data_IF_080905914723
#
_entry.id   IF_080905914723
#
_cell.length_a   1.000
_cell.length_b   1.000
_cell.length_c   1.000
_cell.angle_alpha   90.00
_cell.angle_beta   90.00
_cell.angle_gamma   90.00
#
_symmetry.space_group_name_H-M   'P 1'
#
loop_
_entity.id
_entity.type
_entity.pdbx_description
1 polymer ?
#
# COMPACT_ATOMS: atom_id res chain seq x y z
N UNK A 1 24.26 -11.17 -15.65
CA UNK A 1 24.24 -10.09 -15.41
C UNK A 1 22.39 -9.36 -15.59
N UNK A 2 22.60 -9.19 -14.20
CA UNK A 2 20.95 -9.16 -13.87
C UNK A 2 20.27 -7.85 -13.77
N UNK A 3 18.95 -7.91 -14.85
CA UNK A 3 18.55 -6.43 -14.76
C UNK A 3 18.35 -5.71 -13.50
N UNK A 4 19.20 -4.35 -14.18
CA UNK A 4 18.58 -3.10 -13.02
C UNK A 4 17.19 -3.24 -12.60
N UNK A 5 16.82 -2.40 -11.77
CA UNK A 5 15.48 -2.32 -11.49
C UNK A 5 15.86 -0.76 -11.11
N UNK A 6 13.93 0.03 -12.01
CA UNK A 6 14.49 1.04 -12.19
C UNK A 6 13.42 1.69 -10.97
N UNK A 7 13.95 2.15 -10.31
CA UNK A 7 13.49 2.93 -8.76
C UNK A 7 13.19 4.42 -9.38
N UNK A 8 11.55 4.49 -8.76
CA UNK A 8 11.38 6.16 -8.85
C UNK A 8 10.05 6.23 -8.05
N UNK A 9 10.07 7.13 -7.12
CA UNK A 9 9.30 7.30 -6.21
C UNK A 9 8.06 8.26 -6.93
N UNK A 10 7.81 8.91 -8.13
CA UNK A 10 7.08 8.95 -8.96
C UNK A 10 5.94 7.70 -9.24
N UNK A 11 6.63 7.00 -9.67
CA UNK A 11 5.75 5.98 -9.85
C UNK A 11 5.61 5.07 -8.97
N UNK A 12 5.70 4.74 -8.00
CA UNK A 12 5.36 4.76 -6.12
C UNK A 12 4.15 5.95 -6.10
N UNK A 13 4.16 6.92 -6.17
CA UNK A 13 3.20 7.87 -5.97
C UNK A 13 1.43 7.57 -6.65
N UNK A 14 1.95 7.26 -8.19
CA UNK A 14 1.33 6.70 -9.04
C UNK A 14 0.51 5.25 -9.40
N UNK A 15 1.04 5.07 -8.48
CA UNK A 15 0.77 3.24 -8.38
C UNK A 15 -0.58 3.43 -6.98
N UNK A 16 0.04 4.21 -5.53
CA UNK A 16 -0.64 4.42 -4.71
C UNK A 16 -2.31 5.20 -4.96
N UNK A 17 -1.77 5.97 -5.67
CA UNK A 17 -3.09 6.78 -6.30
C UNK A 17 -3.70 6.46 -7.36
N UNK A 18 -3.73 5.58 -7.84
CA UNK A 18 -4.61 5.02 -9.00
C UNK A 18 -5.55 4.54 -8.27
N UNK A 19 -5.68 3.35 -7.75
CA UNK A 19 -6.49 2.89 -7.38
C UNK A 19 -8.00 4.25 -6.40
N UNK A 20 -7.62 4.59 -5.63
CA UNK A 20 -8.32 5.80 -4.63
C UNK A 20 -9.48 6.59 -5.73
N UNK A 21 -7.85 7.29 -6.72
CA UNK A 21 -8.46 8.08 -7.52
C UNK A 21 -9.58 7.90 -8.43
N UNK A 22 -9.29 6.48 -8.98
CA UNK A 22 -10.38 5.85 -9.68
C UNK A 22 -11.89 5.62 -9.21
N UNK A 23 -11.88 5.32 -7.98
CA UNK A 23 -12.76 5.07 -6.85
C UNK A 23 -13.56 6.38 -6.66
N UNK A 24 -12.81 7.30 -6.76
CA UNK A 24 -13.17 9.09 -6.30
C UNK A 24 -13.88 9.67 -7.23
N UNK A 25 -13.22 9.07 -8.47
CA UNK A 25 -14.05 10.01 -10.07
C UNK A 25 -15.06 8.88 -9.93
N UNK A 26 -15.49 7.97 -10.03
CA UNK A 26 -16.52 7.30 -10.32
C UNK A 26 -17.48 7.58 -9.57
N UNK A 27 -17.16 7.60 -8.24
CA UNK A 27 -18.06 7.69 -6.81
C UNK A 27 -18.45 9.12 -7.58
N UNK A 28 -17.85 10.01 -7.39
CA UNK A 28 -17.74 12.16 -7.75
C UNK A 28 -18.64 11.72 -8.77
N UNK A 29 -18.61 11.35 -10.03
CA UNK A 29 -19.66 11.33 -10.93
C UNK A 29 -21.44 11.30 -10.91
N UNK A 30 -20.84 10.31 -9.98
CA UNK A 30 -22.61 9.18 -9.54
C UNK A 30 -23.04 10.38 -8.39
N UNK A 31 -21.98 11.06 -7.41
CA UNK A 31 -22.78 12.09 -6.72
C UNK A 31 -23.41 12.93 -7.15
N UNK A 32 -22.74 13.68 -8.25
CA UNK A 32 -22.68 14.96 -8.93
C UNK A 32 -24.21 14.69 -9.83
N UNK A 33 -24.55 13.62 -10.16
CA UNK A 33 -25.52 13.28 -11.32
C UNK A 33 -26.94 13.08 -10.17
N UNK A 34 -27.04 12.40 -8.99
CA UNK A 34 -27.92 12.54 -7.75
C UNK A 34 -28.04 13.56 -7.25
N UNK A 35 -27.26 14.71 -7.38
CA UNK A 35 -27.35 16.11 -6.59
C UNK A 35 -28.27 16.90 -7.71
N UNK A 36 -27.52 16.84 -9.00
CA UNK A 36 -28.19 17.69 -10.11
C UNK A 36 -29.89 17.11 -10.32
N UNK A 37 -30.02 16.27 -10.27
CA UNK A 37 -31.42 15.01 -10.12
C UNK A 37 -32.31 15.83 -9.33
N UNK A 38 -32.12 15.95 -7.94
CA UNK A 38 -32.34 16.42 -6.27
C UNK A 38 -32.95 17.83 -7.01
N UNK A 39 -31.76 18.31 -7.22
CA UNK A 39 -32.03 20.01 -7.36
C UNK A 39 -33.46 20.34 -8.84
N UNK A 40 -33.65 19.58 -9.59
CA UNK A 40 -34.39 19.55 -10.87
C UNK A 40 -35.97 19.08 -9.85
N UNK A 41 -35.57 17.99 -9.00
CA UNK A 41 -36.96 17.02 -9.25
C UNK A 41 -37.71 17.58 -7.75
N UNK A 42 -37.00 18.41 -6.82
CA UNK A 42 -37.70 19.18 -5.63
C UNK A 42 -37.36 17.76 -4.36
N UNK A 43 -37.50 18.73 -3.18
CA UNK A 43 -37.45 17.78 -1.99
C UNK A 43 -38.39 16.59 -1.81
N UNK A 44 -39.69 17.20 -1.90
CA UNK A 44 -40.71 16.41 -1.87
C UNK A 44 -40.71 14.89 -2.72
N UNK A 45 -40.21 15.18 -3.47
CA UNK A 45 -39.98 13.86 -4.51
C UNK A 45 -39.09 12.71 -3.58
N UNK A 46 -37.85 13.36 -3.15
CA UNK A 46 -37.36 12.46 -2.53
C UNK A 46 -37.61 11.99 -0.76
N UNK A 47 -38.66 12.61 -0.53
CA UNK A 47 -39.29 11.97 0.07
C UNK A 47 -40.22 10.94 0.06
N UNK A 48 -41.04 10.84 -1.12
CA UNK A 48 -41.27 10.00 -1.47
C UNK A 48 -41.00 9.25 -1.84
N UNK A 49 -39.62 9.15 -2.59
CA UNK A 49 -38.24 8.21 -2.96
C UNK A 49 -38.00 7.31 -2.05
N UNK A 50 -37.36 8.28 -0.28
CA UNK A 50 -36.73 7.53 0.38
C UNK A 50 -38.38 6.66 1.28
N UNK A 51 -39.37 6.56 0.82
CA UNK A 51 -40.62 6.18 1.16
C UNK A 51 -40.66 4.76 0.94
N UNK A 52 -40.62 4.97 -0.57
CA UNK A 52 -40.33 3.87 -1.49
C UNK A 52 -39.38 3.14 -1.93
N UNK A 53 -38.28 3.44 -1.76
CA UNK A 53 -37.00 2.46 -1.93
C UNK A 53 -36.23 2.80 -1.17
N UNK A 54 -36.28 2.70 0.35
CA UNK A 54 -35.26 2.76 1.00
C UNK A 54 -33.23 2.08 0.67
N UNK A 55 -33.78 1.50 -0.43
CA UNK A 55 -32.79 0.41 -0.50
C UNK A 55 -32.02 1.32 -1.60
N UNK A 56 -32.39 2.31 -2.24
CA UNK A 56 -31.56 3.03 -3.25
C UNK A 56 -31.12 4.06 -2.40
N UNK A 57 -32.12 5.13 -1.49
CA UNK A 57 -31.11 5.71 -0.15
C UNK A 57 -29.96 5.33 0.88
N UNK A 58 -30.20 4.28 1.32
CA UNK A 58 -29.02 3.34 1.80
C UNK A 58 -27.27 3.06 0.55
N UNK A 59 -27.82 2.66 -0.56
CA UNK A 59 -26.80 2.72 -1.75
C UNK A 59 -26.14 4.01 -1.69
N UNK A 60 -26.87 5.14 -1.91
CA UNK A 60 -26.50 6.40 -2.24
C UNK A 60 -25.50 6.74 -0.66
N UNK A 61 -25.75 6.61 0.40
CA UNK A 61 -25.07 6.91 1.79
C UNK A 61 -24.08 5.57 1.05
N UNK A 62 -23.96 4.27 1.39
CA UNK A 62 -22.51 3.85 0.76
C UNK A 62 -21.37 3.84 -0.05
N UNK A 63 -22.07 4.89 -1.18
CA UNK A 63 -21.60 4.70 -2.29
C UNK A 63 -20.89 6.22 -1.68
N UNK A 64 -21.09 7.57 -1.24
CA UNK A 64 -20.87 8.55 -0.79
C UNK A 64 -19.40 8.10 0.38
N UNK A 65 -20.08 7.45 1.19
CA UNK A 65 -19.01 7.00 2.76
C UNK A 65 -18.18 5.65 1.67
N UNK A 66 -18.22 5.36 0.86
CA UNK A 66 -17.07 4.96 0.24
C UNK A 66 -15.75 5.81 -1.25
N UNK A 67 -16.84 6.94 -1.36
CA UNK A 67 -15.66 8.28 -2.09
C UNK A 67 -14.87 9.09 -0.99
N UNK A 68 -15.48 9.16 0.21
CA UNK A 68 -15.13 9.84 1.56
C UNK A 68 -13.74 8.82 1.65
N UNK A 69 -14.10 7.71 1.91
CA UNK A 69 -12.98 6.87 2.65
C UNK A 69 -11.77 6.96 1.67
N UNK A 70 -12.18 6.71 0.05
CA UNK A 70 -11.14 6.57 -1.44
C UNK A 70 -10.34 7.98 -1.22
N UNK A 71 -11.23 8.85 -0.83
CA UNK A 71 -10.17 10.37 -0.86
C UNK A 71 -9.08 10.54 0.44
N UNK A 72 -9.69 10.01 1.73
CA UNK A 72 -8.97 10.16 2.40
C UNK A 72 -7.65 8.94 2.63
N UNK A 73 -8.16 8.02 1.78
CA UNK A 73 -7.00 6.79 2.04
C UNK A 73 -5.85 7.33 1.24
N UNK A 74 -6.52 8.11 -0.22
CA UNK A 74 -5.45 8.66 -1.23
C UNK A 74 -4.58 9.69 -0.42
N UNK A 75 -5.38 10.89 0.39
CA UNK A 75 -4.38 11.91 0.96
C UNK A 75 -3.61 11.37 1.96
N UNK A 76 -4.01 9.95 3.39
CA UNK A 76 -2.83 9.14 3.50
C UNK A 76 -1.95 8.52 3.46
N UNK A 77 -1.90 8.33 2.48
CA UNK A 77 -0.90 7.12 1.08
C UNK A 77 -0.18 8.37 1.03
N UNK A 78 -0.33 9.74 0.46
CA UNK A 78 0.61 10.77 -0.14
C UNK A 78 1.46 11.50 0.73
N UNK A 79 0.48 11.52 1.84
CA UNK A 79 1.47 12.15 3.32
C UNK A 79 2.92 11.08 4.04
N UNK A 80 2.14 9.60 3.84
CA UNK A 80 3.24 8.47 4.46
C UNK A 80 4.23 8.54 3.16
N UNK A 81 3.79 8.83 2.15
CA UNK A 81 5.13 8.73 1.08
C UNK A 81 6.02 9.67 1.28
N UNK A 82 5.58 10.67 1.12
CA UNK A 82 6.36 11.68 0.83
C UNK A 82 7.24 12.18 2.48
N UNK A 83 6.60 11.23 3.74
CA UNK A 83 7.57 11.59 4.58
C UNK A 83 8.61 10.27 4.50
N UNK A 84 7.95 8.91 3.75
CA UNK A 84 9.31 8.01 3.58
C UNK A 84 10.43 8.44 2.80
N UNK A 85 10.03 9.27 1.88
CA UNK A 85 11.01 9.61 1.00
C UNK A 85 11.56 10.48 1.34
N UNK A 86 11.33 11.56 2.43
CA UNK A 86 12.23 12.59 3.03
C UNK A 86 12.82 11.77 3.72
N UNK A 87 12.83 10.67 4.82
CA UNK A 87 13.41 10.18 5.97
C UNK A 87 14.61 9.51 5.26
N UNK A 88 14.52 8.89 3.86
CA UNK A 88 15.65 7.91 2.88
C UNK A 88 16.24 9.10 2.23
N UNK A 89 16.05 10.45 1.76
CA UNK A 89 16.95 11.36 1.61
C UNK A 89 17.67 12.02 2.89
N UNK A 90 17.01 12.61 3.86
CA UNK A 90 17.46 12.72 5.46
C UNK A 90 18.86 11.52 5.48
N UNK A 91 18.96 10.46 5.87
CA UNK A 91 19.37 9.23 5.98
C UNK A 91 20.52 9.02 5.12
N UNK A 92 19.97 8.83 3.97
CA UNK A 92 21.00 8.70 2.52
C UNK A 92 20.81 10.06 1.43
N UNK A 93 21.79 11.02 1.22
CA UNK A 93 22.03 12.28 0.84
C UNK A 93 22.34 11.67 -0.69
N UNK A 94 22.69 10.36 -0.75
CA UNK A 94 23.23 9.87 -2.48
C UNK A 94 21.81 9.74 -3.54
N UNK A 95 20.76 9.55 -2.66
CA UNK A 95 19.46 9.35 -3.03
C UNK A 95 19.10 10.03 -3.50
N UNK A 96 19.05 10.99 -2.69
CA UNK A 96 18.85 12.83 -3.53
C UNK A 96 19.13 13.18 -4.71
N UNK A 97 20.49 12.75 -5.26
CA UNK A 97 20.64 12.72 -6.68
C UNK A 97 20.33 11.82 -7.61
N UNK A 98 20.60 10.38 -7.62
CA UNK A 98 19.53 9.34 -8.03
C UNK A 98 19.09 8.00 -7.25
N UNK A 99 17.79 7.46 -7.38
CA UNK A 99 17.19 6.56 -6.47
C UNK A 99 17.83 5.40 -7.41
N UNK A 100 18.76 5.56 -8.15
CA UNK A 100 19.21 4.11 -9.01
C UNK A 100 20.37 3.13 -7.92
N UNK A 101 20.73 4.39 -7.22
CA UNK A 101 21.69 3.93 -5.91
C UNK A 101 21.25 2.68 -5.26
N UNK A 102 19.44 2.84 -4.45
CA UNK A 102 18.97 1.64 -4.31
C UNK A 102 19.56 0.62 -4.72
N UNK A 103 20.14 -0.16 -6.50
CA UNK A 103 20.15 -1.28 -6.66
C UNK A 103 21.35 -1.44 -6.01
N UNK A 104 22.47 -0.80 -5.28
CA UNK A 104 23.85 -1.25 -4.89
C UNK A 104 23.32 -1.28 -2.94
N UNK A 105 21.57 -2.27 -2.86
CA UNK A 105 21.45 -2.33 -1.81
C UNK A 105 22.35 -3.89 -0.96
N UNK A 106 22.15 -3.36 0.12
CA UNK A 106 22.45 -4.71 1.03
C UNK A 106 22.18 -6.04 0.82
N UNK A 107 20.99 -6.31 0.50
CA UNK A 107 19.83 -7.11 0.15
C UNK A 107 18.92 -6.73 -0.76
N UNK A 108 18.31 -7.12 -1.63
CA UNK A 108 17.64 -7.37 -2.81
C UNK A 108 16.61 -8.15 -3.25
N UNK A 109 15.11 -8.69 -2.77
CA UNK A 109 14.70 -9.26 -3.44
C UNK A 109 13.46 -8.83 -4.66
N UNK A 110 13.66 -9.40 -5.32
CA UNK A 110 13.00 -8.57 -6.75
C UNK A 110 11.63 -9.31 -6.59
N UNK A 111 11.20 -10.53 -5.81
CA UNK A 111 10.01 -11.35 -6.41
C UNK A 111 9.44 -10.78 -4.75
N UNK A 112 9.66 -10.24 -3.99
CA UNK A 112 8.80 -9.54 -2.60
C UNK A 112 8.96 -8.51 -2.97
N UNK A 113 9.66 -7.82 -3.58
CA UNK A 113 10.03 -6.56 -3.85
C UNK A 113 10.44 -5.95 -2.73
N UNK A 114 11.22 -6.21 -2.16
CA UNK A 114 12.14 -5.98 -0.92
C UNK A 114 13.42 -5.49 -1.27
N UNK A 115 13.99 -4.30 -0.49
CA UNK A 115 15.25 -4.28 -0.28
C UNK A 115 15.74 -3.93 0.76
N UNK A 116 16.87 -4.30 1.91
CA UNK A 116 17.49 -3.60 2.83
C UNK A 116 18.45 -2.72 2.31
N UNK A 117 18.63 -1.42 2.66
CA UNK A 117 19.22 -0.44 2.03
C UNK A 117 19.94 0.50 3.50
N UNK A 118 21.34 0.02 4.11
CA UNK A 118 21.69 0.35 5.04
C UNK A 118 20.58 0.16 6.63
N UNK A 119 20.37 0.63 7.15
CA UNK A 119 19.55 0.69 8.25
C UNK A 119 18.25 0.46 7.88
N UNK A 120 17.75 0.77 6.70
CA UNK A 120 16.20 0.89 6.44
C UNK A 120 15.84 -0.35 5.58
N UNK A 121 14.33 -1.27 5.96
CA UNK A 121 13.69 -2.49 5.14
C UNK A 121 12.39 -1.69 4.41
N UNK A 122 12.62 -1.58 2.86
CA UNK A 122 12.30 -1.22 1.84
C UNK A 122 11.58 -1.73 1.21
N UNK A 123 10.19 -1.75 0.89
CA UNK A 123 9.32 -2.46 -0.69
C UNK A 123 9.09 -0.88 -1.44
N UNK A 124 10.30 -1.50 -2.05
CA UNK A 124 10.67 -0.65 -3.12
C UNK A 124 9.89 0.07 -4.18
N UNK A 125 8.28 -0.66 -4.28
CA UNK A 125 7.30 -0.41 -4.70
C UNK A 125 6.60 0.54 -4.88
N UNK A 126 6.15 0.62 -3.15
CA UNK A 126 5.26 1.44 -2.67
C UNK A 126 5.93 1.91 -1.26
N UNK A 127 7.79 2.31 -1.70
CA UNK A 127 8.48 3.38 -0.50
C UNK A 127 8.05 3.07 0.90
N UNK A 128 6.98 2.02 0.89
CA UNK A 128 6.88 1.73 2.44
C UNK A 128 8.45 1.69 3.24
N UNK A 129 8.59 2.14 4.49
CA UNK A 129 9.98 1.97 4.90
C UNK A 129 9.46 1.27 6.44
N UNK A 130 10.60 0.70 6.83
CA UNK A 130 10.85 0.36 8.39
C UNK A 130 12.45 0.93 8.79
N UNK A 131 12.58 1.53 9.79
CA UNK A 131 14.18 2.01 10.52
C UNK A 131 14.26 0.60 11.39
N UNK A 132 14.67 -0.04 10.80
CA UNK A 132 15.66 -1.43 11.65
C UNK A 132 16.07 -1.09 13.17
N UNK A 133 16.73 -0.31 13.38
CA UNK A 133 17.50 -0.03 14.19
C UNK A 133 16.30 0.05 15.97
N UNK A 134 14.93 0.86 15.19
CA UNK A 134 14.05 1.11 16.24
C UNK A 134 13.33 -0.12 15.88
N UNK A 135 12.96 -1.32 15.51
CA UNK A 135 12.01 -2.34 15.14
C UNK A 135 12.58 -3.11 16.23
N UNK A 136 11.59 -3.07 17.43
CA UNK A 136 11.42 -4.64 18.27
C UNK A 136 11.02 -6.03 17.32
N UNK A 137 10.02 -5.98 16.72
CA UNK A 137 9.75 -7.63 15.81
C UNK A 137 9.18 -6.83 14.36
N UNK A 138 9.33 -7.78 13.55
CA UNK A 138 9.22 -8.02 11.81
C UNK A 138 8.52 -8.94 11.97
N UNK A 139 6.56 -8.70 11.22
CA UNK A 139 6.27 -9.62 11.17
C UNK A 139 5.52 -9.87 9.89
N UNK A 140 5.77 -11.53 9.21
CA UNK A 140 5.15 -11.69 7.64
C UNK A 140 4.43 -12.91 7.84
N UNK A 141 3.32 -11.72 6.94
CA UNK A 141 1.52 -12.79 7.08
C UNK A 141 1.10 -12.82 5.55
N UNK A 142 0.83 -13.53 5.66
CA UNK A 142 -0.29 -14.25 4.53
C UNK A 142 -1.61 -13.50 4.09
N UNK A 143 -1.72 -12.52 3.11
CA UNK A 143 -2.73 -11.91 2.62
C UNK A 143 -3.51 -12.46 1.18
N UNK A 144 -4.50 -12.51 1.75
CA UNK A 144 -5.53 -13.05 0.50
C UNK A 144 -6.14 -12.40 -0.24
N UNK A 145 -5.79 -12.01 -1.85
CA UNK A 145 -5.97 -11.45 -2.50
C UNK A 145 -7.27 -11.85 -3.70
N UNK A 146 -8.57 -11.57 -3.86
CA UNK A 146 -9.72 -12.19 -4.82
C UNK A 146 -9.03 -10.92 -6.19
N UNK A 147 -8.84 -11.95 -7.08
CA UNK A 147 -8.48 -11.36 -8.56
C UNK A 147 -9.82 -12.04 -9.47
N UNK A 148 -10.84 -11.18 -9.36
CA UNK A 148 -12.64 -11.62 -10.25
C UNK A 148 -12.95 -12.61 -8.98
N UNK A 149 -13.59 -13.04 -9.87
CA UNK A 149 -14.59 -14.31 -9.35
C UNK A 149 -13.70 -15.96 -8.80
N UNK A 150 -12.86 -16.09 -9.95
CA UNK A 150 -12.33 -17.07 -9.75
C UNK A 150 -11.30 -17.31 -9.25
N UNK A 151 -10.58 -16.89 -9.30
CA UNK A 151 -8.69 -16.41 -9.02
C UNK A 151 -8.25 -16.07 -7.36
N UNK A 152 -7.51 -16.32 -6.61
CA UNK A 152 -6.80 -16.05 -5.03
C UNK A 152 -5.56 -16.05 -5.48
N UNK A 153 -5.10 -15.21 -4.90
CA UNK A 153 -3.71 -14.66 -5.14
C UNK A 153 -3.40 -14.58 -3.53
N UNK A 154 -2.51 -15.26 -3.42
CA UNK A 154 -1.70 -15.16 -1.80
C UNK A 154 -0.54 -14.50 -1.89
N UNK A 155 -0.07 -13.07 -0.98
CA UNK A 155 1.14 -12.49 -1.10
C UNK A 155 1.54 -12.20 0.19
N UNK A 156 2.86 -12.27 0.77
CA UNK A 156 3.38 -12.36 1.52
C UNK A 156 3.59 -10.64 2.01
N UNK A 157 3.21 -9.99 2.74
CA UNK A 157 2.86 -8.22 3.60
C UNK A 157 3.99 -8.54 4.68
N UNK A 158 4.58 -7.65 5.14
CA UNK A 158 5.38 -7.51 6.26
C UNK A 158 4.42 -6.26 7.05
N UNK A 159 4.63 -6.33 8.62
CA UNK A 159 4.18 -5.59 10.00
C UNK A 159 5.81 -5.22 10.16
N UNK A 160 6.10 -4.59 10.58
CA UNK A 160 7.36 -3.94 11.17
C UNK A 160 6.73 -2.98 13.22
N UNK A 161 7.28 -3.40 13.82
CA UNK A 161 6.44 -3.14 15.44
C UNK A 161 7.89 -2.60 15.71
N UNK A 162 7.58 -1.40 16.37
CA UNK A 162 8.62 -0.34 16.93
C UNK A 162 8.62 -0.05 18.60
N UNK A 163 10.26 -0.08 19.40
CA UNK A 163 10.08 0.09 20.46
C UNK A 163 8.90 1.10 20.90
N UNK A 164 8.57 1.99 20.53
CA UNK A 164 7.30 2.62 21.20
C UNK A 164 5.86 2.25 20.95
N UNK A 165 6.08 0.68 20.77
CA UNK A 165 4.58 -0.03 20.83
C UNK A 165 3.52 0.57 19.23
N UNK A 166 4.24 1.08 18.30
CA UNK A 166 4.07 1.37 17.11
C UNK A 166 4.24 0.39 16.13
N UNK A 167 3.38 0.28 14.99
CA UNK A 167 3.35 -0.50 13.91
C UNK A 167 3.26 -0.12 12.48
N UNK A 168 4.17 -0.36 12.14
CA UNK A 168 4.04 0.21 10.18
C UNK A 168 3.84 -1.16 9.21
N UNK A 169 2.75 -1.19 9.09
CA UNK A 169 2.46 -1.94 7.63
C UNK A 169 3.26 -2.02 6.12
N UNK A 170 4.63 -2.80 6.14
CA UNK A 170 5.67 -2.81 4.74
C UNK A 170 4.32 -3.35 3.18
N UNK A 171 3.72 -2.31 2.70
CA UNK A 171 3.12 -3.31 1.60
C UNK A 171 3.36 -3.57 0.11
N UNK A 172 3.28 -4.54 -0.01
CA UNK A 172 4.13 -4.92 -1.18
C UNK A 172 2.95 -4.61 -2.12
N UNK A 173 3.22 -4.29 -3.91
CA UNK A 173 2.57 -4.12 -4.92
C UNK A 173 1.61 -5.42 -5.46
N UNK A 174 0.19 -4.42 -5.38
CA UNK A 174 -0.29 -5.62 -5.05
C UNK A 174 -1.02 -5.85 -6.36
N UNK A 175 -0.98 -5.30 -7.74
CA UNK A 175 -1.46 -5.56 -8.80
C UNK A 175 -0.81 -6.45 -9.78
N UNK A 176 0.56 -6.39 -9.83
CA UNK A 176 1.34 -7.78 -10.34
C UNK A 176 1.04 -8.67 -10.12
N UNK A 177 0.81 -9.78 -11.30
CA UNK A 177 0.22 -10.94 -11.37
C UNK A 177 1.56 -11.76 -11.31
N UNK A 178 1.63 -12.52 -10.19
CA UNK A 178 2.73 -13.73 -9.69
C UNK A 178 1.93 -14.63 -9.96
N UNK A 179 2.65 -15.29 -11.26
CA UNK A 179 2.51 -17.06 -11.52
C UNK A 179 4.04 -17.63 -10.60
N UNK A 180 3.49 -18.66 -9.95
CA UNK A 180 3.99 -19.53 -9.85
C UNK A 180 5.44 -19.38 -8.53
N UNK A 181 5.78 -18.32 -8.20
CA UNK A 181 6.39 -17.91 -7.17
C UNK A 181 6.25 -18.40 -5.76
N UNK A 182 7.26 -18.97 -5.76
CA UNK A 182 7.96 -19.48 -3.84
C UNK A 182 8.09 -18.42 -2.84
N UNK A 183 6.95 -17.66 -3.16
CA UNK A 183 7.12 -16.37 -1.95
C UNK A 183 7.81 -16.86 -0.23
N UNK A 184 7.50 -18.00 -0.26
CA UNK A 184 7.77 -18.73 1.39
C UNK A 184 9.32 -18.83 1.16
N UNK A 185 10.14 -19.55 0.11
CA UNK A 185 11.70 -19.64 0.02
C UNK A 185 12.21 -18.54 0.17
N UNK A 186 11.87 -17.08 -0.64
CA UNK A 186 12.30 -15.72 -0.21
C UNK A 186 11.40 -14.71 0.81
N UNK A 187 10.72 -14.69 1.36
CA UNK A 187 10.57 -14.72 2.68
C UNK A 187 11.57 -15.44 3.66
N UNK A 188 11.67 -16.82 3.54
CA UNK A 188 12.74 -17.18 4.39
C UNK A 188 14.13 -16.59 4.74
N UNK A 189 14.24 -16.47 3.33
CA UNK A 189 16.13 -16.01 2.65
C UNK A 189 15.91 -14.31 3.07
N UNK A 190 14.73 -13.51 3.50
CA UNK A 190 14.75 -12.44 4.13
C UNK A 190 15.23 -12.31 5.36
N UNK A 191 14.33 -13.43 6.14
CA UNK A 191 14.76 -13.63 7.62
C UNK A 191 16.38 -14.14 7.87
N UNK A 192 16.11 -14.90 7.04
CA UNK A 192 17.64 -15.57 7.32
C UNK A 192 18.72 -14.17 7.38
N UNK A 193 18.63 -13.05 6.25
CA UNK A 193 19.70 -11.90 6.38
C UNK A 193 19.32 -11.65 7.38
N UNK A 194 17.88 -11.08 7.63
CA UNK A 194 18.01 -10.26 9.06
C UNK A 194 18.56 -10.97 10.35
N UNK A 195 17.99 -12.04 10.55
CA UNK A 195 18.88 -12.38 11.98
C UNK A 195 19.89 -12.14 11.67
N UNK A 196 20.93 -12.07 10.66
CA UNK A 196 22.12 -12.37 10.55
C UNK A 196 22.97 -11.11 10.95
N UNK A 197 22.49 -9.66 10.05
CA UNK A 197 22.89 -8.79 10.46
C UNK A 197 22.23 -7.49 11.58
N UNK A 198 20.82 -7.89 12.20
CA UNK A 198 20.01 -7.55 12.67
C UNK A 198 19.30 -8.62 14.08
N UNK A 199 19.95 -9.37 14.66
CA UNK A 199 19.67 -10.16 15.86
C UNK A 199 18.83 -10.07 16.71
N UNK A 200 19.12 -8.72 16.91
CA UNK A 200 17.87 -7.98 18.07
C UNK A 200 16.62 -7.93 17.63
N UNK A 201 16.07 -8.10 16.39
CA UNK A 201 14.88 -8.45 16.05
C UNK A 201 13.89 -9.37 16.20
N UNK A 202 12.67 -9.52 16.65
CA UNK A 202 11.97 -10.27 16.58
C UNK A 202 11.38 -10.85 14.99
N UNK A 203 11.34 -12.17 14.44
CA UNK A 203 11.37 -12.00 13.38
C UNK A 203 10.04 -13.20 13.54
N UNK A 204 8.98 -13.50 13.37
CA UNK A 204 7.67 -13.63 13.07
C UNK A 204 7.06 -14.48 11.36
N UNK A 205 5.90 -15.58 11.59
CA UNK A 205 5.12 -15.82 10.63
C UNK A 205 4.15 -16.02 11.13
N UNK A 206 2.97 -15.66 10.71
CA UNK A 206 1.88 -15.85 10.44
C UNK A 206 1.28 -16.64 9.17
N UNK A 207 1.06 -18.22 9.03
CA UNK A 207 0.31 -18.90 7.52
C UNK A 207 -0.58 -18.34 7.14
#
# INVERSE_FOLDING_TARGET
>A
MGKRIKFSPLKARILMMVSPMFCAIFFGLGSCSFIDHTLKVGLSFWLDMIREDFMLVLSFIRFNMSLVKSIYRMIKNNLLLNSNIQELRDCYPELEEDWQNLNDADYLDKDLQVLVYGDHLICYRTFDIAYLPECSKIDAFMKMYRLGSRHKVRRVHFSAWYLDGSESELRTDELRKFIGMNQKAHKDALFDYLRENFDYIELETFD
#
